data_IF_288844034405
#
_entry.id   IF_288844034405
#
_cell.length_a   1.000
_cell.length_b   1.000
_cell.length_c   1.000
_cell.angle_alpha   90.00
_cell.angle_beta   90.00
_cell.angle_gamma   90.00
#
_symmetry.space_group_name_H-M   'P 1'
#
loop_
_entity.id
_entity.type
_entity.pdbx_description
1 polymer ?
#
# COMPACT_ATOMS: atom_id res chain seq x y z
N UNK A 1 29.77 -1.61 -4.17
CA UNK A 1 27.80 -1.84 -3.60
C UNK A 1 27.88 -0.23 -3.03
N UNK A 2 27.16 0.49 -3.52
CA UNK A 2 26.83 1.97 -3.00
C UNK A 2 26.29 1.92 -2.31
N UNK A 3 26.58 2.22 -0.93
CA UNK A 3 26.29 2.38 0.35
C UNK A 3 24.44 3.19 0.42
N UNK A 4 23.87 2.60 1.30
CA UNK A 4 22.42 3.67 1.31
C UNK A 4 22.47 4.89 2.05
N UNK A 5 23.89 4.81 2.41
CA UNK A 5 23.69 6.39 2.37
C UNK A 5 24.00 7.33 1.35
N UNK A 6 23.78 7.09 -0.35
CA UNK A 6 23.93 7.69 -1.38
C UNK A 6 22.65 7.59 -2.05
N UNK A 7 21.35 6.49 -1.33
CA UNK A 7 20.28 6.44 -1.86
C UNK A 7 19.08 7.31 -1.41
N UNK A 8 19.67 7.47 -0.44
CA UNK A 8 18.56 8.89 0.51
C UNK A 8 17.76 7.72 1.51
N UNK A 9 16.34 7.81 0.97
CA UNK A 9 15.47 7.39 1.19
C UNK A 9 14.91 6.08 0.57
N UNK A 10 15.46 5.65 -0.22
CA UNK A 10 14.78 5.03 -1.11
C UNK A 10 15.75 3.32 -0.90
N UNK A 11 15.48 2.29 -0.92
CA UNK A 11 15.79 0.97 -0.37
C UNK A 11 16.00 0.08 -1.84
N UNK A 12 16.85 -0.80 -2.74
CA UNK A 12 17.28 -1.66 -3.45
C UNK A 12 17.18 -1.08 -4.43
N UNK A 13 16.21 -0.41 -4.97
CA UNK A 13 16.16 0.19 -6.32
C UNK A 13 16.43 1.82 -6.64
N UNK A 14 16.56 1.84 -7.68
CA UNK A 14 17.08 3.30 -8.55
C UNK A 14 15.44 3.76 -8.68
N UNK A 15 14.97 5.07 -8.39
CA UNK A 15 13.75 5.67 -9.05
C UNK A 15 13.66 6.41 -9.96
N UNK A 16 13.06 6.35 -10.74
CA UNK A 16 12.98 7.38 -12.61
C UNK A 16 12.62 8.68 -11.67
N UNK A 17 13.32 9.54 -12.07
CA UNK A 17 12.98 11.25 -11.28
C UNK A 17 11.90 11.34 -12.48
N UNK A 18 11.11 12.54 -11.56
CA UNK A 18 10.30 13.33 -12.68
C UNK A 18 10.50 13.72 -13.60
N UNK A 19 12.04 14.47 -13.77
CA UNK A 19 11.79 15.51 -15.17
C UNK A 19 12.48 14.50 -16.26
N UNK A 20 12.85 12.97 -15.80
CA UNK A 20 13.74 12.10 -16.93
C UNK A 20 12.11 11.07 -17.21
N UNK A 21 11.22 11.44 -16.33
CA UNK A 21 10.25 10.20 -16.73
C UNK A 21 9.47 10.39 -17.95
N UNK A 22 9.17 9.41 -18.76
CA UNK A 22 8.45 9.42 -19.84
C UNK A 22 7.28 8.23 -19.81
N UNK A 23 6.22 8.09 -21.07
CA UNK A 23 5.25 7.51 -21.13
C UNK A 23 4.51 7.08 -19.55
N UNK A 24 3.92 6.05 -19.41
CA UNK A 24 2.88 5.97 -18.32
C UNK A 24 3.76 6.18 -17.06
N UNK A 25 4.70 6.39 -16.61
CA UNK A 25 5.71 7.18 -15.21
C UNK A 25 5.33 8.49 -15.25
N UNK A 26 5.39 8.98 -16.58
CA UNK A 26 5.77 10.58 -16.60
C UNK A 26 4.23 10.70 -16.24
N UNK A 27 2.83 10.23 -16.74
CA UNK A 27 1.55 10.55 -16.82
C UNK A 27 0.44 10.41 -15.24
N UNK A 28 1.87 9.20 -14.63
CA UNK A 28 1.32 9.12 -12.99
C UNK A 28 1.86 10.28 -12.53
N UNK A 29 3.14 11.12 -12.53
CA UNK A 29 3.64 12.00 -12.10
C UNK A 29 2.84 13.33 -12.61
N UNK A 30 2.43 13.16 -13.45
CA UNK A 30 1.57 14.29 -13.82
C UNK A 30 0.43 14.73 -12.90
N UNK A 31 -0.52 13.47 -13.11
CA UNK A 31 -1.98 13.36 -12.24
C UNK A 31 -1.44 13.41 -10.75
N UNK A 32 -0.70 12.96 -10.21
CA UNK A 32 -0.15 12.77 -8.86
C UNK A 32 0.40 14.31 -8.74
N UNK A 33 0.95 15.26 -9.54
CA UNK A 33 1.29 16.93 -9.17
C UNK A 33 -0.15 17.14 -9.24
N UNK A 34 -1.10 17.33 -9.77
CA UNK A 34 -1.97 17.76 -10.25
C UNK A 34 -3.18 17.35 -9.22
N UNK A 35 -3.42 15.96 -8.80
CA UNK A 35 -4.26 15.58 -8.06
C UNK A 35 -4.33 15.47 -5.92
N UNK A 36 -2.43 15.78 -5.52
CA UNK A 36 -1.71 15.62 -4.57
C UNK A 36 -1.15 17.30 -4.40
N UNK A 37 -0.35 17.67 -5.38
CA UNK A 37 0.23 19.05 -5.35
C UNK A 37 1.43 18.45 -4.99
N UNK A 38 2.19 17.43 -5.17
CA UNK A 38 3.10 16.76 -4.87
C UNK A 38 3.66 15.47 -6.02
N UNK A 39 4.59 16.09 -6.94
CA UNK A 39 4.97 15.29 -7.97
C UNK A 39 6.19 13.90 -7.43
N UNK A 40 6.33 13.99 -6.23
CA UNK A 40 7.34 13.49 -5.45
C UNK A 40 7.08 12.29 -4.44
N UNK A 41 6.39 11.95 -4.21
CA UNK A 41 5.62 10.92 -3.31
C UNK A 41 6.43 9.61 -3.16
N UNK A 42 7.47 9.44 -1.87
CA UNK A 42 8.55 8.82 -2.03
C UNK A 42 8.08 7.03 -2.39
N UNK A 43 6.93 6.68 -2.09
CA UNK A 43 6.53 5.57 -2.62
C UNK A 43 6.09 4.83 -3.42
N UNK A 44 5.37 6.50 -4.10
CA UNK A 44 5.07 5.88 -5.92
C UNK A 44 6.66 6.09 -6.63
N UNK A 45 7.37 6.92 -6.72
CA UNK A 45 8.69 6.95 -6.83
C UNK A 45 9.64 5.53 -6.53
N UNK A 46 9.45 4.65 -5.65
CA UNK A 46 9.87 3.21 -5.97
C UNK A 46 9.27 2.32 -6.63
N UNK A 47 8.08 2.80 -7.31
CA UNK A 47 7.74 1.94 -7.98
C UNK A 47 7.73 2.43 -9.23
N UNK A 48 8.40 3.74 -9.48
CA UNK A 48 9.05 3.79 -11.31
C UNK A 48 9.11 2.74 -11.98
N UNK A 49 9.91 1.82 -11.72
CA UNK A 49 11.18 1.10 -12.39
C UNK A 49 10.05 0.04 -12.99
N UNK A 50 8.61 -0.30 -12.44
CA UNK A 50 7.43 -0.77 -13.07
C UNK A 50 6.28 -0.05 -13.05
N UNK A 51 6.59 1.02 -14.06
CA UNK A 51 4.95 1.81 -14.72
C UNK A 51 3.53 1.19 -14.82
N UNK A 52 3.39 -0.22 -14.81
CA UNK A 52 2.35 -0.77 -14.28
C UNK A 52 1.72 -1.01 -13.18
N UNK A 53 2.38 -1.59 -12.11
CA UNK A 53 2.71 -1.93 -10.79
C UNK A 53 2.35 -0.03 -10.17
N UNK A 54 3.07 0.92 -10.79
CA UNK A 54 3.41 1.98 -10.51
C UNK A 54 1.54 2.43 -10.52
N UNK A 55 1.31 2.37 -11.86
CA UNK A 55 -0.13 3.04 -12.52
C UNK A 55 -1.37 2.63 -11.98
N UNK A 56 -1.38 1.27 -11.77
CA UNK A 56 -2.37 0.09 -11.11
C UNK A 56 -2.32 1.01 -9.60
N UNK A 57 -1.30 1.09 -8.86
CA UNK A 57 -0.95 1.37 -7.50
C UNK A 57 -1.70 2.94 -7.11
N UNK A 58 -0.86 3.93 -8.23
CA UNK A 58 -1.53 4.84 -7.90
C UNK A 58 -3.30 5.22 -8.38
N UNK A 59 -3.78 4.51 -9.13
CA UNK A 59 -5.24 4.40 -9.09
C UNK A 59 -5.99 3.43 -8.98
N UNK A 60 -5.56 2.84 -7.99
CA UNK A 60 -5.96 2.32 -6.37
C UNK A 60 -6.08 3.57 -5.66
N UNK A 61 -5.15 3.77 -5.28
CA UNK A 61 -4.95 4.88 -3.88
C UNK A 61 -6.17 6.13 -4.76
N UNK A 62 -6.00 6.84 -5.74
CA UNK A 62 -6.47 7.78 -6.39
C UNK A 62 -7.75 7.36 -5.82
N UNK A 63 -8.47 6.44 -6.29
CA UNK A 63 -9.80 6.24 -6.70
C UNK A 63 -10.44 5.82 -5.55
N UNK A 64 -10.33 5.14 -4.17
CA UNK A 64 -10.18 4.82 -2.72
C UNK A 64 -10.11 5.98 -2.18
N UNK A 65 -8.79 6.50 -1.75
CA UNK A 65 -8.61 7.44 -0.70
C UNK A 65 -8.86 9.20 -1.39
N UNK A 66 -8.51 9.37 -2.17
CA UNK A 66 -8.82 10.78 -2.72
C UNK A 66 -9.69 11.06 -3.61
N UNK A 67 -10.84 10.36 -4.78
CA UNK A 67 -11.87 10.42 -4.91
C UNK A 67 -12.92 10.06 -4.47
N UNK A 68 -14.13 10.61 -4.66
CA UNK A 68 -15.73 10.06 -4.27
C UNK A 68 -16.14 10.86 -3.07
N UNK A 69 -17.08 10.02 -2.42
CA UNK A 69 -18.37 11.15 -1.84
C UNK A 69 -18.17 10.75 -0.17
N UNK A 70 -17.35 9.83 0.42
CA UNK A 70 -16.99 9.67 1.44
C UNK A 70 -16.23 10.32 2.27
N UNK A 71 -16.44 10.69 3.41
CA UNK A 71 -15.18 11.77 4.36
C UNK A 71 -13.89 11.42 3.98
N UNK A 72 -13.43 12.28 3.78
CA UNK A 72 -11.97 12.07 3.45
C UNK A 72 -10.72 11.85 4.76
N UNK A 73 -11.57 12.08 5.75
CA UNK A 73 -11.09 12.53 7.15
C UNK A 73 -10.90 11.05 7.55
N UNK A 74 -12.40 10.39 7.40
CA UNK A 74 -12.42 9.06 7.73
C UNK A 74 -11.83 8.23 6.99
N UNK A 75 -12.02 8.18 5.49
CA UNK A 75 -10.69 7.28 4.78
C UNK A 75 -9.14 7.58 5.57
N UNK A 76 -8.52 9.02 5.89
CA UNK A 76 -7.75 8.99 6.35
C UNK A 76 -7.34 8.33 7.58
N UNK A 77 -8.16 8.48 8.32
CA UNK A 77 -8.31 7.13 9.64
C UNK A 77 -8.40 5.73 9.25
N UNK A 78 -8.77 5.26 8.29
CA UNK A 78 -8.74 3.80 7.82
C UNK A 78 -7.39 4.10 7.41
N UNK A 79 -6.82 4.30 6.53
CA UNK A 79 -5.39 4.35 6.19
C UNK A 79 -4.62 4.41 7.20
N UNK A 80 -4.43 5.46 7.91
CA UNK A 80 -3.72 5.53 9.31
C UNK A 80 -3.77 3.95 10.10
N UNK A 81 -5.50 3.57 10.46
CA UNK A 81 -5.58 1.95 11.29
C UNK A 81 -4.77 0.57 10.86
N UNK A 82 -4.69 0.63 9.08
CA UNK A 82 -4.48 -0.05 8.36
C UNK A 82 -2.73 -0.17 8.25
N UNK A 83 -2.39 0.93 8.55
CA UNK A 83 -0.53 1.26 8.64
C UNK A 83 -0.19 1.18 9.85
N UNK A 84 -0.99 1.52 11.13
CA UNK A 84 -0.81 0.96 12.87
C UNK A 84 -0.58 -1.18 12.57
N UNK A 85 -1.48 -1.20 11.77
CA UNK A 85 -1.97 -2.60 12.10
C UNK A 85 -0.98 -3.44 11.43
N UNK A 86 -0.09 -2.92 10.36
CA UNK A 86 0.57 -3.44 9.36
C UNK A 86 2.00 -2.88 10.11
N UNK A 87 2.39 -2.09 11.06
CA UNK A 87 3.34 -1.60 11.33
C UNK A 87 4.35 -0.40 10.22
N UNK A 88 3.66 -0.14 9.69
CA UNK A 88 4.45 1.09 8.78
C UNK A 88 4.74 2.07 9.18
N UNK A 89 5.98 2.46 9.78
CA UNK A 89 5.90 3.89 10.52
C UNK A 89 5.86 4.76 9.00
N UNK A 90 6.65 4.71 7.78
CA UNK A 90 6.70 5.31 7.12
C UNK A 90 4.81 6.12 6.59
N UNK A 91 4.24 5.42 6.49
CA UNK A 91 2.68 5.49 6.37
C UNK A 91 1.91 6.20 7.73
N UNK A 92 2.44 5.58 8.74
CA UNK A 92 1.89 6.12 10.02
C UNK A 92 2.48 7.67 9.87
N UNK A 93 3.42 8.83 9.88
CA UNK A 93 3.79 9.15 9.96
C UNK A 93 2.97 10.35 8.27
N UNK A 94 3.06 9.80 7.46
CA UNK A 94 2.38 10.22 6.32
C UNK A 94 0.71 10.53 6.46
N UNK A 95 0.51 9.59 6.87
CA UNK A 95 -1.53 9.77 7.00
C UNK A 95 -1.90 10.64 8.74
N UNK A 96 -0.35 10.34 9.29
CA UNK A 96 -0.77 11.91 10.70
C UNK A 96 -0.68 13.03 10.11
N UNK A 97 0.10 13.10 9.14
CA UNK A 97 0.34 14.55 8.43
C UNK A 97 -0.91 14.68 7.87
N UNK A 98 -1.23 13.81 6.74
CA UNK A 98 -2.52 14.17 6.13
C UNK A 98 -4.06 14.34 7.03
N UNK A 99 -3.89 13.82 8.20
CA UNK A 99 -5.00 14.05 8.63
C UNK A 99 -5.07 15.37 10.04
N UNK A 100 -3.77 16.26 9.39
CA UNK A 100 -3.65 17.39 9.93
C UNK A 100 -4.36 18.24 8.81
N UNK A 101 -4.15 17.93 7.18
CA UNK A 101 -4.78 18.75 6.26
C UNK A 101 -5.86 18.60 6.21
N UNK A 102 -6.63 18.16 6.44
CA UNK A 102 -8.54 17.70 6.58
C UNK A 102 -8.41 18.54 7.72
N UNK A 103 -7.91 18.87 8.64
CA UNK A 103 -8.02 20.22 9.60
C UNK A 103 -8.17 19.56 11.04
N UNK A 104 -8.50 18.15 11.27
CA UNK A 104 -8.93 17.21 12.42
C UNK A 104 -7.10 17.24 13.09
N UNK A 105 -6.85 17.79 13.45
CA UNK A 105 -5.07 18.03 14.38
C UNK A 105 -5.13 17.03 15.50
N UNK A 106 -6.10 17.21 15.81
CA UNK A 106 -6.62 16.56 17.93
C UNK A 106 -6.59 15.06 17.17
N UNK A 107 -7.18 14.43 16.02
CA UNK A 107 -7.59 13.68 15.89
C UNK A 107 -6.41 12.73 15.29
N UNK A 108 -5.34 13.47 14.24
CA UNK A 108 -4.64 13.11 13.98
C UNK A 108 -3.32 12.83 15.25
N UNK A 109 -3.00 13.57 16.35
CA UNK A 109 -2.08 13.24 17.79
C UNK A 109 -3.33 12.41 18.54
N UNK A 110 -4.39 12.26 18.75
CA UNK A 110 -4.57 11.05 19.48
C UNK A 110 -4.49 9.81 18.98
N UNK A 111 -4.48 9.62 17.45
CA UNK A 111 -4.52 8.28 16.81
C UNK A 111 -2.70 7.47 17.04
N UNK A 112 -2.10 8.77 16.56
CA UNK A 112 -0.71 9.06 16.07
C UNK A 112 0.25 8.13 17.72
N UNK A 113 -0.57 8.75 19.33
CA UNK A 113 0.35 8.68 20.30
C UNK A 113 -1.02 6.97 20.61
N UNK A 114 -1.38 6.72 19.88
CA UNK A 114 -1.65 5.23 19.90
C UNK A 114 -3.43 5.36 20.50
N UNK A 115 -4.06 6.20 21.43
CA UNK A 115 -5.26 6.96 21.54
C UNK A 115 -6.16 6.68 20.86
N UNK A 116 -7.43 6.60 21.36
CA UNK A 116 -8.78 6.61 20.73
C UNK A 116 -9.68 7.99 20.47
N UNK A 117 -10.22 7.99 19.07
CA UNK A 117 -11.08 9.26 18.93
C UNK A 117 -12.07 9.20 20.15
N UNK A 118 -12.07 10.20 20.65
CA UNK A 118 -13.75 11.07 20.72
C UNK A 118 -14.68 10.73 20.16
N UNK A 119 -14.58 10.99 18.68
CA UNK A 119 -15.88 11.04 17.54
C UNK A 119 -15.98 9.20 18.11
N UNK A 120 -17.26 8.79 18.09
CA UNK A 120 -17.67 7.53 17.66
C UNK A 120 -17.31 6.73 16.23
N UNK A 121 -17.54 7.65 15.54
CA UNK A 121 -17.24 7.07 13.67
C UNK A 121 -15.89 6.66 13.94
N UNK A 122 -15.10 7.60 14.24
CA UNK A 122 -13.43 7.58 13.88
C UNK A 122 -13.06 6.56 14.93
N UNK A 123 -13.58 6.49 15.79
CA UNK A 123 -12.99 5.68 16.55
C UNK A 123 -13.53 3.68 16.30
N UNK A 124 -14.88 3.67 15.76
CA UNK A 124 -15.32 2.65 14.89
C UNK A 124 -14.46 2.11 13.71
N UNK A 125 -14.35 3.26 12.50
CA UNK A 125 -13.57 3.12 11.52
C UNK A 125 -11.95 2.78 12.12
N UNK A 126 -11.19 3.28 13.28
CA UNK A 126 -9.99 3.39 13.60
C UNK A 126 -10.16 1.88 14.35
N UNK A 127 -10.70 0.88 14.70
CA UNK A 127 -10.86 -0.63 14.99
C UNK A 127 -11.26 -1.20 14.38
N UNK A 128 -12.31 -1.01 13.43
CA UNK A 128 -12.35 -1.71 11.97
C UNK A 128 -11.33 -2.22 11.40
N UNK A 129 -10.17 -0.95 10.82
CA UNK A 129 -9.38 -1.25 10.34
C UNK A 129 -8.04 -1.86 10.68
N UNK A 130 -7.70 -2.28 11.88
CA UNK A 130 -7.02 -2.32 12.71
C UNK A 130 -7.19 -3.19 13.10
N UNK A 131 -8.19 -4.30 13.08
CA UNK A 131 -8.89 -5.73 12.99
C UNK A 131 -9.28 -6.53 11.94
N UNK A 132 -8.55 -5.57 10.49
CA UNK A 132 -9.02 -6.13 9.48
C UNK A 132 -10.14 -6.85 9.35
N UNK A 133 -11.51 -6.03 9.55
CA UNK A 133 -13.00 -6.61 9.04
C UNK A 133 -13.91 -6.47 10.10
N UNK A 134 -14.87 -7.28 10.50
CA UNK A 134 -15.90 -6.87 11.19
C UNK A 134 -17.22 -6.65 10.90
N UNK A 135 -18.17 -5.80 11.24
CA UNK A 135 -19.01 -5.34 11.73
C UNK A 135 -18.81 -3.99 10.47
N UNK A 136 -19.23 -3.84 9.38
CA UNK A 136 -18.74 -2.44 8.48
C UNK A 136 -19.49 -1.39 9.39
N UNK A 137 -18.76 -0.57 9.74
CA UNK A 137 -19.10 0.98 10.86
C UNK A 137 -19.36 2.33 9.96
N UNK A 138 -19.84 1.94 8.24
CA UNK A 138 -20.29 2.45 7.65
C UNK A 138 -21.33 2.18 6.95
N UNK A 139 -22.35 3.71 6.30
CA UNK A 139 -23.25 3.13 5.21
C UNK A 139 -22.90 2.29 3.81
N UNK A 140 -23.65 1.42 3.60
CA UNK A 140 -23.13 0.63 2.52
C UNK A 140 -22.81 1.18 1.21
N UNK A 141 -23.32 2.37 0.64
CA UNK A 141 -22.90 3.31 -0.06
C UNK A 141 -21.30 3.94 -0.43
N UNK A 142 -20.81 3.55 0.94
CA UNK A 142 -19.65 4.07 1.33
C UNK A 142 -18.34 2.61 1.06
N UNK A 143 -19.00 1.72 1.51
CA UNK A 143 -18.19 0.37 1.04
C UNK A 143 -17.25 0.69 0.29
N UNK A 144 -17.18 0.69 -0.99
CA UNK A 144 -16.40 0.35 -1.82
C UNK A 144 -14.98 1.52 -1.87
N UNK A 145 -15.41 2.85 -1.07
CA UNK A 145 -14.32 3.71 -0.93
C UNK A 145 -13.55 3.43 0.51
N UNK A 146 -14.46 2.88 1.32
CA UNK A 146 -13.29 2.61 2.79
C UNK A 146 -12.70 1.42 2.73
N UNK A 147 -13.27 0.38 2.07
CA UNK A 147 -12.81 -1.27 2.10
C UNK A 147 -11.86 -0.73 0.91
N UNK A 148 -11.91 -0.07 -0.32
CA UNK A 148 -10.63 0.27 -1.31
C UNK A 148 -9.48 0.95 -0.67
N UNK A 149 -9.91 1.67 0.41
CA UNK A 149 -8.97 2.24 0.94
C UNK A 149 -7.80 1.67 2.06
N UNK A 150 -8.63 0.58 2.95
CA UNK A 150 -7.92 -0.73 3.02
C UNK A 150 -7.06 -1.14 2.55
N UNK A 151 -7.35 -1.46 1.54
CA UNK A 151 -6.85 -2.95 0.82
C UNK A 151 -5.56 -2.19 0.00
N UNK A 152 -5.92 -0.90 -0.18
CA UNK A 152 -4.56 -0.08 -1.05
C UNK A 152 -3.63 0.18 -0.22
N UNK A 153 -3.72 0.12 1.56
CA UNK A 153 -2.86 0.62 2.23
C UNK A 153 -2.69 -0.83 2.76
N UNK A 154 -2.81 -2.49 2.64
CA UNK A 154 -2.18 -3.31 3.06
C UNK A 154 -1.40 -3.75 1.80
N UNK A 155 -1.90 -3.27 0.46
CA UNK A 155 -0.42 -3.50 -0.59
C UNK A 155 0.54 -2.24 0.24
N UNK A 156 0.14 -1.01 -0.35
CA UNK A 156 0.98 0.34 0.18
C UNK A 156 2.06 0.22 1.09
N UNK A 157 1.96 -0.50 2.67
CA UNK A 157 2.32 -0.34 3.45
C UNK A 157 3.68 -1.36 3.47
N UNK A 158 3.49 -2.36 3.03
CA UNK A 158 3.88 -3.65 2.17
C UNK A 158 5.11 -2.92 1.40
N UNK A 159 4.99 -2.47 0.31
CA UNK A 159 5.93 -1.96 -0.85
C UNK A 159 6.43 -0.35 0.04
N UNK A 160 5.94 -0.03 0.66
CA UNK A 160 7.00 1.04 1.58
C UNK A 160 7.68 0.70 2.76
N UNK A 161 7.31 -0.68 3.31
CA UNK A 161 8.51 -1.14 4.58
C UNK A 161 9.65 -1.79 4.04
N UNK A 162 9.08 -2.51 2.47
CA UNK A 162 10.38 -3.04 1.74
C UNK A 162 11.36 -2.02 0.85
N UNK A 163 10.63 -1.23 0.36
CA UNK A 163 11.34 -0.19 -0.82
C UNK A 163 11.79 1.13 -0.09
N UNK A 164 11.73 1.70 1.35
CA UNK A 164 11.86 3.01 1.40
C UNK A 164 11.81 2.54 3.08
N UNK A 165 12.99 3.72 3.33
CA UNK A 165 13.76 3.46 4.79
C UNK A 165 12.44 4.43 5.35
N UNK A 166 12.00 4.14 7.09
CA UNK A 166 11.16 4.75 7.82
C UNK A 166 11.01 5.87 7.83
N UNK A 167 11.68 7.15 7.35
CA UNK A 167 11.42 8.14 7.57
C UNK A 167 10.96 8.28 6.65
N UNK A 168 10.16 9.86 6.90
CA UNK A 168 9.14 10.40 5.62
C UNK A 168 9.75 11.51 5.48
N UNK A 169 10.81 12.25 6.12
CA UNK A 169 11.50 13.56 5.84
C UNK A 169 12.72 13.43 6.52
N UNK A 170 14.06 13.78 6.07
CA UNK A 170 15.43 13.49 6.18
C UNK A 170 15.43 13.96 7.56
N UNK A 171 16.58 13.27 8.42
CA UNK A 171 16.75 13.12 9.65
C UNK A 171 15.55 12.88 11.23
N UNK A 172 14.67 12.71 10.40
CA UNK A 172 13.50 11.79 10.99
C UNK A 172 12.27 12.96 11.52
N UNK A 173 12.60 14.47 11.06
CA UNK A 173 11.90 15.73 11.66
C UNK A 173 10.48 15.74 11.67
N UNK A 174 9.42 14.46 10.80
CA UNK A 174 8.19 14.04 11.08
C UNK A 174 7.79 13.88 12.61
N UNK A 175 8.58 13.60 12.89
CA UNK A 175 8.53 13.20 14.74
C UNK A 175 7.90 14.53 15.36
N UNK A 176 8.33 15.91 14.69
CA UNK A 176 8.20 17.25 15.86
C UNK A 176 6.10 17.84 14.91
N UNK A 177 5.78 17.54 16.29
CA UNK A 177 4.41 17.41 16.15
C UNK A 177 3.99 19.30 15.30
N UNK A 178 5.45 20.09 15.52
CA UNK A 178 4.86 21.53 14.70
C UNK A 178 5.39 21.16 13.19
N UNK A 179 6.41 20.15 12.90
CA UNK A 179 6.32 20.25 11.70
C UNK A 179 5.90 19.59 10.85
N UNK A 180 4.53 18.27 11.30
CA UNK A 180 3.42 17.68 10.85
C UNK A 180 2.24 18.75 10.51
N UNK A 181 2.01 19.90 11.70
CA UNK A 181 1.42 20.65 11.71
C UNK A 181 1.22 21.76 10.70
N UNK A 182 2.74 21.92 10.49
CA UNK A 182 2.81 22.76 9.05
C UNK A 182 2.64 22.33 8.02
N UNK A 183 3.43 21.20 7.91
CA UNK A 183 3.47 20.81 6.43
C UNK A 183 1.80 20.08 6.08
N UNK A 184 1.04 19.90 7.03
CA UNK A 184 -0.55 19.71 6.57
C UNK A 184 -1.24 21.13 6.85
N UNK A 185 -0.83 22.09 7.39
CA UNK A 185 -2.01 22.79 6.61
C UNK A 185 -1.11 23.61 4.89
N UNK A 186 -0.03 24.03 4.92
CA UNK A 186 0.66 23.87 3.36
C UNK A 186 -0.45 22.77 2.25
N UNK A 187 -0.87 21.77 2.83
CA UNK A 187 -1.05 20.73 2.03
C UNK A 187 -2.46 20.68 2.30
N UNK A 188 -3.23 21.60 2.89
CA UNK A 188 -4.80 22.11 2.96
C UNK A 188 -5.86 22.05 2.25
N UNK A 189 -5.29 23.01 0.83
CA UNK A 189 -6.00 23.31 0.33
C UNK A 189 -5.98 21.88 -0.94
N UNK A 190 -4.97 21.32 -1.30
CA UNK A 190 -4.81 20.11 -2.02
C UNK A 190 -5.85 18.98 -1.14
N UNK A 191 -5.53 18.30 -0.01
CA UNK A 191 -6.40 17.49 0.47
C UNK A 191 -7.92 17.67 0.87
N UNK A 192 -8.28 18.82 0.89
CA UNK A 192 -9.63 19.53 0.99
C UNK A 192 -10.53 18.81 -0.50
N UNK A 193 -9.71 19.30 -1.49
CA UNK A 193 -10.26 18.99 -2.78
C UNK A 193 -11.27 17.76 -3.29
N UNK A 194 -12.33 18.22 -3.36
CA UNK A 194 -12.91 16.91 -4.01
C UNK A 194 -12.83 16.71 -5.40
N UNK A 195 -12.59 15.00 -5.57
CA UNK A 195 -11.70 14.86 -7.12
C UNK A 195 -12.83 14.10 -7.64
N UNK A 196 -12.98 14.06 -8.66
CA UNK A 196 -14.12 13.17 -9.62
C UNK A 196 -13.38 11.71 -9.55
N UNK A 197 -14.68 10.34 -9.56
CA UNK A 197 -13.91 9.47 -9.57
C UNK A 197 -13.75 9.38 -10.89
N UNK A 198 -12.81 7.80 -11.47
CA UNK A 198 -12.41 7.54 -12.96
C UNK A 198 -11.67 8.50 -13.23
N UNK A 199 -10.57 9.55 -13.04
CA UNK A 199 -9.61 9.71 -13.77
C UNK A 199 -8.63 9.47 -13.94
N UNK A 200 -8.17 8.12 -13.11
CA UNK A 200 -7.29 7.79 -13.08
C UNK A 200 -7.47 6.23 -14.60
N UNK A 201 -8.56 5.81 -14.56
CA UNK A 201 -8.66 4.81 -15.37
C UNK A 201 -8.23 4.78 -16.75
N UNK A 202 -8.06 5.77 -17.38
CA UNK A 202 -7.20 6.24 -18.48
C UNK A 202 -5.71 5.57 -18.26
N UNK A 203 -5.31 5.81 -17.15
CA UNK A 203 -3.47 4.96 -16.85
C UNK A 203 -3.46 3.69 -17.10
N UNK A 204 -4.58 3.06 -16.84
CA UNK A 204 -4.92 1.48 -16.62
C UNK A 204 -5.73 0.70 -17.39
N UNK A 205 -6.04 1.40 -18.08
CA UNK A 205 -6.88 0.98 -19.39
C UNK A 205 -6.65 -0.30 -20.33
N UNK A 206 -5.18 -0.53 -20.40
CA UNK A 206 -4.55 -1.72 -20.93
C UNK A 206 -3.91 -2.39 -20.22
N UNK A 207 -4.66 -2.47 -18.89
CA UNK A 207 -4.29 -3.52 -17.56
C UNK A 207 -4.93 -4.18 -16.66
N UNK A 208 -6.64 -3.21 -17.26
CA UNK A 208 -7.62 -3.92 -16.63
C UNK A 208 -7.75 -5.47 -16.49
N UNK A 209 -7.48 -5.84 -15.24
CA UNK A 209 -8.29 -7.54 -14.83
C UNK A 209 -9.61 -7.48 -14.69
N UNK A 210 -9.87 -8.27 -15.10
CA UNK A 210 -11.56 -9.28 -14.78
C UNK A 210 -11.74 -10.24 -14.12
N UNK A 211 -12.41 -10.66 -13.25
CA UNK A 211 -13.15 -10.07 -13.02
C UNK A 211 -13.26 -8.84 -11.78
N UNK A 212 -13.84 -7.88 -11.98
CA UNK A 212 -14.10 -7.18 -10.49
C UNK A 212 -14.61 -7.46 -9.16
N UNK A 213 -14.05 -7.11 -8.40
CA UNK A 213 -14.58 -7.68 -6.71
C UNK A 213 -15.88 -7.46 -6.82
N UNK A 214 -16.85 -7.94 -5.92
CA UNK A 214 -18.21 -7.67 -5.65
C UNK A 214 -18.31 -6.28 -4.93
N UNK A 215 -17.49 -6.65 -3.97
CA UNK A 215 -17.78 -5.14 -2.89
C UNK A 215 -17.79 -4.01 -3.54
N UNK A 216 -16.87 -3.83 -5.16
CA UNK A 216 -16.69 -2.42 -5.92
C UNK A 216 -17.00 -2.80 -7.61
N UNK A 217 -17.85 -3.81 -7.49
CA UNK A 217 -18.35 -4.00 -9.37
C UNK A 217 -19.05 -2.63 -9.61
N UNK A 218 -18.58 -2.32 -10.67
CA UNK A 218 -19.29 -0.99 -11.72
C UNK A 218 -18.83 0.04 -11.21
N UNK A 219 -17.93 0.18 -10.56
CA UNK A 219 -17.21 1.23 -9.77
C UNK A 219 -15.39 1.62 -10.00
N UNK A 220 -14.86 2.78 -9.99
CA UNK A 220 -13.44 3.32 -10.60
C UNK A 220 -12.70 2.46 -9.85
N UNK A 221 -12.98 2.49 -8.35
CA UNK A 221 -12.38 1.39 -7.91
C UNK A 221 -12.38 -0.31 -7.30
N UNK A 222 -13.25 -0.38 -8.23
CA UNK A 222 -13.54 -2.24 -8.69
C UNK A 222 -12.58 -2.29 -10.00
N UNK A 223 -12.43 -1.77 -11.01
CA UNK A 223 -11.60 -1.35 -12.05
C UNK A 223 -10.05 -1.00 -11.47
N UNK A 224 -9.93 -0.75 -10.45
CA UNK A 224 -8.94 0.13 -10.41
C UNK A 224 -7.73 -1.44 -9.12
N UNK A 225 -8.79 -1.67 -8.53
CA UNK A 225 -8.23 -2.98 -7.95
C UNK A 225 -7.80 -4.13 -8.73
N UNK A 226 -8.89 -4.21 -9.57
CA UNK A 226 -8.97 -5.54 -10.48
C UNK A 226 -7.54 -5.13 -11.61
N UNK A 227 -7.10 -4.27 -11.89
CA UNK A 227 -6.12 -3.83 -12.24
C UNK A 227 -4.69 -4.15 -12.01
N UNK A 228 -4.83 -3.37 -10.27
CA UNK A 228 -3.60 -3.85 -9.54
C UNK A 228 -3.46 -5.25 -9.00
N UNK A 229 -4.41 -5.89 -8.79
CA UNK A 229 -4.51 -7.82 -8.86
C UNK A 229 -3.99 -8.52 -10.12
N UNK A 230 -4.12 -8.44 -10.71
CA UNK A 230 -3.52 -8.71 -12.43
C UNK A 230 -1.96 -8.56 -12.79
N UNK A 231 -1.68 -6.88 -12.17
CA UNK A 231 -0.28 -6.56 -12.25
C UNK A 231 0.52 -7.31 -11.62
N UNK A 232 0.40 -6.79 -10.46
CA UNK A 232 1.01 -7.47 -9.23
C UNK A 232 0.80 -9.14 -9.19
N UNK A 233 0.35 -9.56 -9.73
CA UNK A 233 0.38 -11.24 -9.78
C UNK A 233 1.19 -11.63 -10.59
N UNK A 234 1.26 -10.90 -11.65
CA UNK A 234 1.77 -10.93 -12.99
C UNK A 234 3.52 -11.18 -12.46
N UNK A 235 4.32 -10.03 -11.43
CA UNK A 235 5.32 -10.23 -10.95
C UNK A 235 5.96 -12.15 -10.07
N UNK A 236 4.70 -12.88 -10.00
CA UNK A 236 4.74 -14.10 -9.33
C UNK A 236 5.24 -15.26 -10.61
N UNK A 237 5.27 -14.39 -12.03
CA UNK A 237 6.07 -15.48 -12.66
C UNK A 237 7.42 -15.50 -12.85
N UNK A 238 8.54 -14.49 -12.16
CA UNK A 238 9.18 -14.17 -12.04
C UNK A 238 9.59 -15.49 -11.16
N UNK A 239 9.11 -16.51 -10.33
CA UNK A 239 9.26 -17.46 -10.17
C UNK A 239 9.01 -18.90 -10.60
N UNK A 240 10.11 -19.84 -10.34
CA UNK A 240 9.24 -21.31 -10.85
C UNK A 240 7.64 -21.88 -10.33
N UNK A 241 6.93 -22.33 -10.68
CA UNK A 241 5.80 -22.80 -10.66
C UNK A 241 5.57 -23.62 -8.50
N UNK A 242 6.40 -23.89 -8.52
CA UNK A 242 6.39 -24.79 -6.92
C UNK A 242 6.68 -23.59 -6.07
N UNK A 243 7.66 -23.22 -6.15
CA UNK A 243 8.14 -21.35 -5.44
C UNK A 243 6.83 -20.73 -5.60
N UNK A 244 6.24 -20.29 -6.33
CA UNK A 244 4.76 -19.62 -6.64
C UNK A 244 3.87 -20.13 -5.71
N UNK A 245 3.66 -21.45 -5.47
CA UNK A 245 2.51 -21.89 -5.24
C UNK A 245 3.11 -22.36 -3.23
N UNK A 246 3.92 -22.28 -2.78
CA UNK A 246 4.35 -22.19 -2.03
C UNK A 246 4.75 -20.78 -1.27
N UNK A 247 4.21 -19.69 -2.04
CA UNK A 247 4.40 -18.29 -1.43
C UNK A 247 2.91 -18.21 -1.13
N UNK A 248 2.04 -18.44 -1.75
CA UNK A 248 0.57 -18.00 -1.70
C UNK A 248 -0.23 -18.85 -0.42
N UNK A 249 0.21 -20.61 -0.66
CA UNK A 249 -0.25 -21.07 0.86
C UNK A 249 0.31 -20.71 1.98
N UNK A 250 1.57 -20.30 2.43
CA UNK A 250 2.32 -20.01 3.00
C UNK A 250 1.41 -18.47 3.83
N UNK A 251 0.91 -17.55 2.61
CA UNK A 251 -0.03 -16.40 2.90
C UNK A 251 -1.32 -16.75 3.96
N UNK A 252 -1.79 -17.43 2.92
CA UNK A 252 -2.95 -18.45 3.26
C UNK A 252 -3.20 -18.64 4.23
N UNK A 253 -1.99 -19.63 5.25
CA UNK A 253 -1.92 -20.48 5.89
C UNK A 253 -1.81 -19.28 7.15
N UNK A 254 -1.43 -17.79 6.94
CA UNK A 254 -1.03 -16.76 7.81
C UNK A 254 -2.04 -16.82 9.09
N UNK A 255 -1.86 -16.52 10.06
CA UNK A 255 -2.85 -16.12 11.09
C UNK A 255 -2.39 -14.61 11.94
N UNK A 256 -1.37 -13.88 11.15
CA UNK A 256 -0.94 -12.48 11.79
C UNK A 256 -0.04 -12.80 12.48
N UNK A 257 0.54 -14.08 12.92
CA UNK A 257 1.68 -13.92 13.76
C UNK A 257 2.93 -13.01 13.38
N UNK A 258 3.97 -13.24 13.89
CA UNK A 258 5.62 -12.83 13.45
C UNK A 258 5.95 -13.69 12.47
N UNK A 259 6.10 -13.56 11.43
CA UNK A 259 6.13 -14.95 10.53
C UNK A 259 7.69 -15.33 11.18
N UNK A 260 8.21 -16.82 11.61
CA UNK A 260 9.71 -17.40 12.32
C UNK A 260 10.80 -16.80 11.14
N UNK A 261 11.48 -16.73 12.06
CA UNK A 261 12.84 -16.19 11.69
C UNK A 261 13.64 -17.52 10.47
N UNK A 262 13.27 -18.30 10.50
CA UNK A 262 13.58 -19.84 9.98
C UNK A 262 13.28 -19.57 8.37
N UNK A 263 13.63 -20.54 7.60
CA UNK A 263 13.41 -20.97 6.59
C UNK A 263 12.49 -22.38 5.96
N UNK A 264 11.82 -22.59 7.10
CA UNK A 264 11.16 -24.38 7.10
C UNK A 264 10.38 -24.11 6.24
N UNK A 265 9.60 -22.97 5.92
CA UNK A 265 8.34 -23.23 4.83
C UNK A 265 8.70 -23.15 3.39
N UNK A 266 9.70 -23.28 3.17
CA UNK A 266 10.64 -23.14 1.67
C UNK A 266 11.36 -24.60 1.90
N UNK A 267 11.90 -25.00 3.02
CA UNK A 267 12.98 -26.35 2.98
C UNK A 267 12.40 -27.47 1.91
N UNK A 268 10.89 -27.27 1.62
CA UNK A 268 10.53 -28.65 0.48
C UNK A 268 11.08 -27.88 -0.94
N UNK A 269 11.49 -27.17 -1.00
CA UNK A 269 11.86 -26.30 -2.45
C UNK A 269 13.08 -26.73 -2.74
N UNK A 270 13.54 -26.78 -4.61
CA UNK A 270 14.45 -26.50 -5.12
C UNK A 270 15.82 -25.13 -4.15
N UNK A 271 16.87 -25.50 -3.99
CA UNK A 271 17.55 -23.96 -3.30
C UNK A 271 17.45 -22.91 -4.60
N UNK A 272 17.32 -23.23 -5.79
CA UNK A 272 17.37 -22.53 -6.89
C UNK A 272 16.11 -21.11 -6.56
N UNK A 273 14.94 -21.93 -6.19
CA UNK A 273 13.62 -21.50 -5.74
C UNK A 273 13.70 -21.09 -4.54
N UNK A 274 13.97 -20.95 -3.54
CA UNK A 274 14.10 -20.37 -2.33
C UNK A 274 14.43 -18.88 -1.96
N UNK A 275 15.21 -18.67 -2.95
CA UNK A 275 15.77 -17.03 -2.69
C UNK A 275 14.51 -16.04 -3.22
N UNK A 276 14.16 -16.41 -3.88
CA UNK A 276 12.79 -15.73 -5.05
C UNK A 276 11.50 -15.58 -4.32
N UNK A 277 11.26 -16.88 -3.50
CA UNK A 277 10.36 -17.53 -2.34
C UNK A 277 10.51 -16.86 -1.39
N UNK A 278 11.45 -16.86 -0.65
CA UNK A 278 11.88 -15.99 0.24
C UNK A 278 11.71 -14.43 0.42
N UNK A 279 11.98 -13.48 -0.41
CA UNK A 279 11.89 -12.26 -1.04
C UNK A 279 10.56 -12.21 -1.13
N UNK A 280 9.90 -13.09 -1.62
CA UNK A 280 8.07 -12.23 -2.12
C UNK A 280 7.62 -12.33 -0.86
N UNK A 281 7.82 -13.22 0.22
CA UNK A 281 6.86 -14.24 1.35
C UNK A 281 7.35 -12.81 2.24
N UNK A 282 8.99 -12.26 2.50
CA UNK A 282 9.24 -11.51 3.20
C UNK A 282 8.54 -10.32 3.15
N UNK A 283 8.57 -9.35 1.77
CA UNK A 283 7.59 -8.57 1.14
C UNK A 283 6.09 -8.75 1.74
N UNK A 284 5.96 -10.12 2.21
CA UNK A 284 4.39 -10.43 1.67
C UNK A 284 3.85 -10.30 3.90
N UNK A 285 4.70 -10.95 4.60
CA UNK A 285 4.84 -11.00 5.88
C UNK A 285 5.32 -10.12 6.72
N UNK A 286 6.92 -9.74 6.29
CA UNK A 286 7.65 -9.01 7.28
C UNK A 286 8.47 -8.03 6.38
N UNK A 287 8.04 -6.71 5.55
CA UNK A 287 8.55 -6.35 4.63
C UNK A 287 9.78 -5.67 5.31
N UNK A 288 10.11 -5.34 6.47
CA UNK A 288 10.80 -4.28 7.36
C UNK A 288 11.88 -5.53 7.74
N UNK A 289 12.11 -6.62 7.51
CA UNK A 289 12.97 -7.36 7.63
C UNK A 289 13.98 -8.13 6.35
N UNK A 290 13.25 -7.16 5.10
CA UNK A 290 13.79 -7.68 4.05
C UNK A 290 15.83 -6.90 3.74
N UNK A 291 16.68 -7.59 4.01
CA UNK A 291 18.59 -7.20 3.75
C UNK A 291 18.81 -7.04 2.55
N UNK A 292 19.80 -6.63 2.55
CA UNK A 292 20.87 -6.68 1.20
C UNK A 292 21.19 -8.15 0.99
N UNK A 293 21.03 -8.96 1.62
CA UNK A 293 21.76 -10.17 1.70
C UNK A 293 20.26 -11.07 0.79
N UNK A 294 18.98 -10.50 1.09
CA UNK A 294 18.23 -11.44 0.42
C UNK A 294 17.47 -11.17 -0.71
N UNK A 295 17.67 -9.41 -0.95
CA UNK A 295 17.95 -8.82 -2.51
C UNK A 295 19.12 -9.43 -3.13
N UNK A 296 20.29 -9.76 -3.07
CA UNK A 296 21.51 -9.63 -3.20
C UNK A 296 21.44 -11.60 -3.94
N UNK A 297 20.92 -12.16 -2.87
CA UNK A 297 20.71 -13.59 -3.38
C UNK A 297 19.73 -13.74 -4.38
N UNK A 298 18.75 -13.42 -4.84
CA UNK A 298 17.94 -13.33 -5.54
C UNK A 298 18.09 -12.47 -6.42
N UNK A 299 18.93 -11.32 -6.62
CA UNK A 299 18.85 -10.14 -8.00
C UNK A 299 20.09 -10.20 -9.46
N UNK A 300 20.83 -11.49 -9.04
CA UNK A 300 21.58 -11.80 -9.98
C UNK A 300 21.91 -10.79 -10.82
N UNK A 301 21.77 -10.99 -12.07
CA UNK A 301 21.33 -10.41 -13.36
C UNK A 301 19.78 -9.81 -13.91
N UNK A 302 19.22 -10.32 -12.72
CA UNK A 302 17.53 -8.78 -12.55
C UNK A 302 18.25 -7.85 -12.55
N UNK A 303 16.49 -6.86 -13.12
CA UNK A 303 16.45 -5.65 -13.03
C UNK A 303 15.53 -4.88 -11.61
N UNK A 304 15.91 -3.47 -11.35
CA UNK A 304 15.26 -2.79 -10.57
C UNK A 304 13.52 -3.08 -10.67
N UNK A 305 13.23 -3.19 -11.90
CA UNK A 305 11.89 -4.01 -12.71
C UNK A 305 10.94 -4.88 -11.88
N UNK A 306 11.95 -5.68 -12.00
CA UNK A 306 12.16 -7.68 -11.69
C UNK A 306 12.04 -7.28 -10.12
N UNK A 307 12.75 -6.59 -9.46
CA UNK A 307 12.55 -6.88 -8.00
C UNK A 307 10.91 -5.68 -7.61
N UNK A 308 10.80 -4.89 -8.00
CA UNK A 308 9.14 -4.05 -7.57
C UNK A 308 7.94 -4.87 -7.82
N UNK A 309 8.31 -6.26 -9.20
CA UNK A 309 7.74 -6.60 -9.68
C UNK A 309 7.28 -8.42 -8.69
N UNK A 310 8.06 -8.19 -8.09
CA UNK A 310 8.31 -9.50 -7.22
C UNK A 310 8.24 -9.27 -6.05
N UNK A 311 7.94 -7.95 -5.12
CA UNK A 311 7.45 -7.26 -4.08
C UNK A 311 6.24 -6.99 -4.38
N UNK A 312 5.81 -6.56 -5.53
CA UNK A 312 4.50 -6.94 -5.75
C UNK A 312 3.59 -7.74 -5.36
N UNK A 313 4.05 -9.20 -6.25
CA UNK A 313 3.61 -9.98 -5.54
C UNK A 313 3.34 -10.30 -4.46
N UNK A 314 4.27 -10.68 -3.66
CA UNK A 314 4.19 -10.78 -2.13
C UNK A 314 3.32 -9.71 -1.69
N UNK A 315 3.53 -8.78 -1.75
CA UNK A 315 2.17 -7.50 -1.50
C UNK A 315 0.76 -7.96 -1.70
N UNK A 316 0.66 -8.03 -2.79
CA UNK A 316 -0.77 -8.26 -3.28
C UNK A 316 -1.53 -9.87 -3.01
N UNK A 317 -0.66 -10.47 -2.80
CA UNK A 317 -1.13 -11.93 -1.87
C UNK A 317 -1.58 -11.77 -0.51
N UNK A 318 -0.48 -11.04 0.01
CA UNK A 318 -1.12 -10.59 1.69
C UNK A 318 -1.86 -9.52 1.91
N UNK A 319 -2.54 -8.95 0.86
CA UNK A 319 -3.59 -7.75 0.31
C UNK A 319 -4.84 -9.04 0.21
N UNK A 320 -4.62 -9.55 -0.93
CA UNK A 320 -5.72 -10.59 -1.01
C UNK A 320 -6.80 -11.48 0.30
N UNK A 321 -5.43 -11.97 0.98
CA UNK A 321 -5.50 -12.72 2.04
C UNK A 321 -6.48 -11.50 3.63
N UNK A 322 -6.03 -10.27 3.05
CA UNK A 322 -6.64 -9.16 3.89
C UNK A 322 -8.35 -8.91 3.85
N UNK A 323 -8.41 -8.79 2.29
CA UNK A 323 -9.59 -8.70 1.43
C UNK A 323 -10.58 -9.80 2.15
N UNK A 324 -9.78 -11.26 2.07
CA UNK A 324 -11.28 -12.22 2.66
C UNK A 324 -10.88 -12.29 4.05
N UNK A 325 -10.32 -11.33 5.09
CA UNK A 325 -11.11 -11.21 6.17
C UNK A 325 -11.81 -9.93 6.38
N UNK A 326 -11.55 -8.83 5.65
CA UNK A 326 -12.18 -8.16 5.69
C UNK A 326 -13.84 -7.62 5.17
N UNK A 327 -14.06 -8.82 3.63
CA UNK A 327 -14.75 -8.80 3.27
C UNK A 327 -15.91 -10.09 3.62
N UNK A 328 -15.69 -10.89 4.79
CA UNK A 328 -16.21 -11.96 5.31
C UNK A 328 -17.59 -10.94 5.61
N UNK A 329 -18.72 -12.01 5.29
CA UNK A 329 -19.65 -11.43 6.05
C UNK A 329 -19.79 -11.94 7.85
N UNK A 330 -20.57 -11.35 8.80
CA UNK A 330 -20.37 -11.50 9.84
C UNK A 330 -20.87 -12.78 10.20
N UNK A 331 -20.09 -13.95 11.04
CA UNK A 331 -20.84 -15.40 11.26
C UNK A 331 -22.11 -15.09 12.17
N UNK A 332 -23.42 -15.09 11.33
CA UNK A 332 -24.36 -15.22 11.86
C UNK A 332 -25.18 -13.52 12.36
N UNK A 333 -26.07 -13.91 10.63
CA UNK A 333 -27.51 -13.32 10.26
C UNK A 333 -27.81 -14.24 9.09
N UNK A 334 -28.20 -15.03 8.96
CA UNK A 334 -29.04 -15.98 7.94
C UNK A 334 -30.59 -15.74 9.00
N UNK A 335 -31.35 -15.08 8.74
CA UNK A 335 -32.57 -15.61 8.79
C UNK A 335 -33.26 -16.40 7.99
#
# INVERSE_FOLDING_TARGET
METIRERGQFRYVRPVPPKAATGRTAQVYAQLAQDFGMARMAVFLTLSPAADVLAATWAMLRESLLAGEAPRAGKEVVALGVSLANKCPFCVAAHTTLLHATGDHRLAETIAAGGVPDDPAHAELLAWAKERGGREPFVSAHSPEYVGTALAFHFINRMASALLTENLLPGNLQKSRLVRSVGGRAMSRTVRRRLPPGASLPLIADLAGRPEPVWAEGTPIGAAYAALRTVARAGGELLAHPARVAVVEAVAAWDGSHPPLGSAWLDDLPMEDRAGARLALLAALAPYRVTDADVAAWHGSRTDQDLVRLFAFGAITATEHAETLITRAPAGERS
#
